data_IF_500713836479
#
_entry.id   IF_500713836479
#
_cell.length_a   1.000
_cell.length_b   1.000
_cell.length_c   1.000
_cell.angle_alpha   90.00
_cell.angle_beta   90.00
_cell.angle_gamma   90.00
#
_symmetry.space_group_name_H-M   'P 1'
#
loop_
_entity.id
_entity.type
_entity.pdbx_description
1 polymer ?
#
# COMPACT_ATOMS: atom_id res chain seq x y z
N UNK A 1 -10.83 5.75 -31.27
CA UNK A 1 -10.43 6.43 -30.50
C UNK A 1 -12.26 5.74 -29.70
N UNK A 2 -11.77 4.38 -28.50
CA UNK A 2 -12.92 3.73 -28.15
C UNK A 2 -12.80 4.81 -27.35
N UNK A 3 -14.56 5.35 -27.40
CA UNK A 3 -14.70 6.47 -25.98
C UNK A 3 -14.61 5.81 -24.87
N UNK A 4 -13.66 6.35 -23.95
CA UNK A 4 -14.31 5.78 -22.62
C UNK A 4 -15.27 6.07 -21.61
N UNK A 5 -15.72 5.19 -21.16
CA UNK A 5 -17.15 5.15 -20.62
C UNK A 5 -16.88 6.23 -19.72
N UNK A 6 -18.25 6.93 -19.39
CA UNK A 6 -17.71 8.25 -18.64
C UNK A 6 -17.34 7.85 -17.26
N UNK A 7 -16.75 8.09 -16.56
CA UNK A 7 -16.07 8.39 -15.08
C UNK A 7 -17.50 7.91 -14.38
N UNK A 8 -17.85 6.83 -13.12
CA UNK A 8 -19.04 7.23 -12.55
C UNK A 8 -19.07 8.28 -11.47
N UNK A 9 -19.97 8.62 -11.29
CA UNK A 9 -20.43 9.66 -10.47
C UNK A 9 -19.87 9.86 -9.05
N UNK A 10 -19.41 8.23 -8.18
CA UNK A 10 -18.96 8.11 -6.73
C UNK A 10 -17.29 8.55 -7.17
N UNK A 11 -16.67 7.98 -8.47
CA UNK A 11 -15.62 8.18 -8.48
C UNK A 11 -15.26 9.46 -9.06
N UNK A 12 -16.26 10.66 -9.34
CA UNK A 12 -15.53 11.87 -9.74
C UNK A 12 -15.76 12.41 -8.67
N UNK A 13 -16.56 12.55 -7.11
CA UNK A 13 -16.51 12.81 -6.37
C UNK A 13 -14.99 12.53 -5.43
N UNK A 14 -14.42 11.19 -5.28
CA UNK A 14 -13.70 10.38 -4.62
C UNK A 14 -12.53 11.06 -5.56
N UNK A 15 -12.20 11.50 -6.88
CA UNK A 15 -11.52 12.17 -7.26
C UNK A 15 -11.06 13.15 -7.53
N UNK A 16 -12.68 14.09 -6.75
CA UNK A 16 -12.77 15.93 -6.58
C UNK A 16 -11.81 15.58 -5.10
N UNK A 17 -11.69 14.98 -4.14
CA UNK A 17 -11.41 14.58 -3.11
C UNK A 17 -9.77 14.25 -2.92
N UNK A 18 -9.78 13.37 -3.77
CA UNK A 18 -8.21 13.07 -3.28
C UNK A 18 -6.89 13.76 -4.41
N UNK A 19 -6.35 14.12 -3.84
CA UNK A 19 -4.83 14.83 -4.92
C UNK A 19 -4.92 16.16 -6.03
N UNK A 20 -6.38 16.90 -6.04
CA UNK A 20 -6.68 17.32 -6.65
C UNK A 20 -5.48 19.00 -6.40
N UNK A 21 -4.58 19.05 -6.83
CA UNK A 21 -3.96 20.26 -7.34
C UNK A 21 -4.56 21.78 -7.08
N UNK A 22 -5.65 22.02 -7.38
CA UNK A 22 -6.27 22.78 -7.94
C UNK A 22 -7.72 23.38 -6.48
N UNK A 23 -7.56 22.35 -6.21
CA UNK A 23 -8.20 22.73 -4.48
C UNK A 23 -7.32 22.49 -3.18
N UNK A 24 -6.41 22.71 -3.21
CA UNK A 24 -5.38 22.44 -1.85
C UNK A 24 -5.57 22.78 -0.78
N UNK A 25 -6.61 24.23 -0.88
CA UNK A 25 -6.76 25.01 -0.02
C UNK A 25 -8.13 24.20 0.81
N UNK A 26 -8.64 23.05 0.17
CA UNK A 26 -9.57 22.35 1.09
C UNK A 26 -8.53 21.65 1.68
N UNK A 27 -7.66 21.08 1.27
CA UNK A 27 -6.60 19.45 1.80
C UNK A 27 -6.17 20.37 2.93
N UNK A 28 -5.70 21.97 2.62
CA UNK A 28 -5.20 22.11 4.24
C UNK A 28 -6.06 22.10 5.33
N UNK A 29 -7.21 22.52 4.89
CA UNK A 29 -8.40 22.68 6.12
C UNK A 29 -8.82 21.33 6.56
N UNK A 30 -8.79 20.32 5.66
CA UNK A 30 -8.70 19.03 6.52
C UNK A 30 -7.46 18.37 7.10
N UNK A 31 -6.08 19.03 6.31
CA UNK A 31 -5.15 18.81 7.03
C UNK A 31 -4.52 19.00 8.41
N UNK A 32 -5.66 19.89 8.36
CA UNK A 32 -5.12 20.32 9.68
C UNK A 32 -5.80 19.88 11.09
N UNK A 33 -7.00 18.73 10.97
CA UNK A 33 -7.78 18.05 11.77
C UNK A 33 -6.88 17.00 11.57
N UNK A 34 -6.32 16.49 10.60
CA UNK A 34 -5.80 15.09 10.29
C UNK A 34 -4.36 14.82 10.80
N UNK A 35 -3.80 15.73 11.47
CA UNK A 35 -2.43 16.29 12.26
C UNK A 35 -2.39 15.92 13.27
N UNK A 36 -3.84 16.09 13.82
CA UNK A 36 -3.54 15.66 15.67
C UNK A 36 -4.40 14.54 15.91
N UNK A 37 -5.62 13.81 14.35
CA UNK A 37 -6.41 13.07 14.47
C UNK A 37 -5.68 11.44 14.53
N UNK A 38 -3.97 11.93 13.34
CA UNK A 38 -3.72 10.56 13.15
C UNK A 38 -1.75 10.02 13.71
N UNK A 39 -1.82 11.09 15.05
CA UNK A 39 -0.77 10.55 15.86
C UNK A 39 0.64 10.73 15.21
N UNK A 40 1.33 9.81 15.59
CA UNK A 40 2.68 10.12 14.83
C UNK A 40 2.84 10.51 13.33
N UNK A 41 1.67 10.20 12.60
CA UNK A 41 1.92 9.90 11.16
C UNK A 41 1.37 11.50 10.67
N UNK A 42 0.49 11.84 11.82
CA UNK A 42 0.09 13.08 11.70
C UNK A 42 1.41 14.76 11.16
N UNK A 43 1.99 14.22 11.60
CA UNK A 43 3.84 14.99 11.44
C UNK A 43 3.92 15.70 9.96
N UNK A 44 3.70 14.04 8.70
CA UNK A 44 4.36 13.93 7.98
C UNK A 44 3.07 14.38 6.95
N UNK A 45 2.18 14.33 7.52
CA UNK A 45 0.73 14.90 6.21
C UNK A 45 1.16 15.84 5.61
N UNK A 46 1.56 16.27 4.36
CA UNK A 46 1.64 17.45 3.33
C UNK A 46 2.75 18.08 3.79
N UNK A 47 3.88 17.14 4.65
CA UNK A 47 4.75 18.07 5.17
C UNK A 47 5.42 18.72 4.22
N UNK A 48 6.12 20.21 4.01
CA UNK A 48 6.92 20.64 3.30
C UNK A 48 7.58 22.21 3.77
N UNK A 49 9.12 22.05 3.90
CA UNK A 49 10.06 21.07 2.84
C UNK A 49 10.19 19.70 3.53
N UNK A 50 10.54 18.71 2.47
CA UNK A 50 10.97 17.51 2.83
C UNK A 50 13.09 18.00 3.30
N UNK A 51 13.01 16.99 4.70
CA UNK A 51 14.56 17.02 4.17
C UNK A 51 15.11 15.82 3.47
N UNK A 52 16.51 16.09 2.98
CA UNK A 52 17.53 15.56 2.46
C UNK A 52 17.21 13.66 3.28
N UNK A 53 17.39 12.68 2.33
CA UNK A 53 17.32 11.76 2.94
C UNK A 53 17.61 10.21 2.15
N UNK A 54 18.57 9.66 2.70
CA UNK A 54 18.71 8.18 1.51
C UNK A 54 17.73 7.83 1.28
N UNK A 55 16.90 7.11 2.13
CA UNK A 55 15.32 6.37 2.28
C UNK A 55 13.82 7.31 2.85
N UNK A 56 13.43 7.53 1.79
CA UNK A 56 12.18 7.86 1.51
C UNK A 56 11.00 7.27 1.59
N UNK A 57 10.22 6.82 2.56
CA UNK A 57 8.72 6.36 2.73
C UNK A 57 7.57 7.39 2.20
N UNK A 58 7.08 6.68 0.88
CA UNK A 58 6.08 7.17 0.24
C UNK A 58 5.20 6.18 1.01
N UNK A 59 4.35 6.91 1.50
CA UNK A 59 3.11 6.39 1.93
C UNK A 59 1.60 7.11 1.14
N UNK A 60 1.96 8.54 0.80
CA UNK A 60 0.91 9.57 -0.57
C UNK A 60 0.05 9.04 0.50
N UNK A 61 -1.35 8.94 -0.49
CA UNK A 61 -2.86 9.21 0.01
C UNK A 61 -3.13 8.33 0.75
N UNK A 62 -2.89 6.98 0.96
CA UNK A 62 -3.45 6.10 1.81
C UNK A 62 -2.68 5.98 3.69
N UNK A 63 -2.04 7.22 3.55
CA UNK A 63 -1.97 7.69 5.11
C UNK A 63 -3.68 7.86 5.76
N UNK A 64 -4.24 8.02 5.11
CA UNK A 64 -5.74 8.53 5.23
C UNK A 64 -6.96 7.18 5.64
N UNK A 65 -6.04 5.98 5.14
CA UNK A 65 -6.66 4.54 5.45
C UNK A 65 -6.62 4.53 6.34
N UNK A 66 -7.60 2.98 6.97
CA UNK A 66 -7.87 2.84 8.39
C UNK A 66 -6.73 2.18 8.76
N UNK A 67 -5.78 1.34 7.56
CA UNK A 67 -4.63 0.34 7.67
C UNK A 67 -3.35 1.23 8.39
N UNK A 68 -3.03 -0.05 9.72
CA UNK A 68 -1.57 0.46 10.54
C UNK A 68 -0.54 0.03 10.02
N UNK A 69 -0.41 -0.38 8.61
CA UNK A 69 0.80 -0.78 7.63
C UNK A 69 1.74 0.77 7.50
N UNK A 70 1.55 1.59 7.51
CA UNK A 70 2.60 3.01 7.44
C UNK A 70 3.18 3.06 8.72
N UNK A 71 2.45 2.91 9.96
CA UNK A 71 2.85 3.05 11.35
C UNK A 71 3.44 1.92 12.09
N UNK A 72 3.46 0.46 11.64
CA UNK A 72 4.43 -0.42 11.58
C UNK A 72 5.08 -0.40 10.87
N UNK A 73 5.26 -0.07 9.62
CA UNK A 73 6.44 0.22 8.99
C UNK A 73 7.68 1.34 9.29
N UNK A 74 7.28 2.27 10.27
CA UNK A 74 8.14 3.58 10.82
C UNK A 74 8.43 2.60 12.28
N UNK A 75 8.06 1.85 13.08
CA UNK A 75 8.36 1.06 13.69
C UNK A 75 9.24 0.16 13.29
N UNK A 76 9.13 -0.50 12.58
CA UNK A 76 10.26 -1.23 12.12
C UNK A 76 11.53 -0.64 11.63
N UNK A 77 11.58 0.72 10.59
CA UNK A 77 12.45 1.58 10.39
C UNK A 77 13.33 1.53 11.78
N UNK A 78 12.48 2.15 12.88
CA UNK A 78 13.39 2.48 13.96
C UNK A 78 13.95 1.46 14.85
N UNK A 79 12.97 0.14 14.85
CA UNK A 79 13.67 -1.26 15.65
C UNK A 79 15.56 -1.43 15.18
N UNK A 80 15.25 -1.18 13.38
CA UNK A 80 16.45 -1.55 12.83
C UNK A 80 17.40 -0.41 13.13
N UNK A 81 17.13 1.07 13.45
CA UNK A 81 17.80 2.37 13.93
C UNK A 81 18.32 2.62 12.65
N UNK A 82 16.95 3.05 11.58
CA UNK A 82 17.49 3.73 10.29
C UNK A 82 16.73 4.90 10.50
N UNK A 83 17.67 5.85 9.61
CA UNK A 83 17.50 6.93 9.51
C UNK A 83 16.48 7.49 7.88
N UNK A 84 15.52 8.13 7.98
CA UNK A 84 14.49 8.47 7.27
C UNK A 84 13.50 9.61 7.23
N UNK A 85 13.14 9.86 5.55
CA UNK A 85 12.05 11.06 5.24
C UNK A 85 11.15 10.22 5.13
N UNK A 86 9.65 10.62 5.47
CA UNK A 86 8.09 10.56 4.80
C UNK A 86 7.43 11.53 4.26
N UNK A 87 7.26 10.91 2.97
CA UNK A 87 6.45 11.40 2.40
C UNK A 87 4.81 10.99 2.07
N UNK A 88 4.04 11.60 3.05
CA UNK A 88 2.74 10.90 3.24
C UNK A 88 1.67 12.52 2.95
N UNK A 89 0.06 12.34 2.07
CA UNK A 89 -1.02 13.39 2.25
C UNK A 89 -1.31 13.53 1.16
N UNK A 90 -2.55 13.75 0.95
CA UNK A 90 -3.05 14.07 -0.22
C UNK A 90 -3.04 14.73 -1.53
N UNK A 91 -2.07 15.62 -1.06
CA UNK A 91 -0.79 16.42 -2.19
C UNK A 91 0.26 15.57 -2.59
N UNK A 92 0.63 14.61 -2.25
CA UNK A 92 1.41 13.82 -2.41
C UNK A 92 1.13 12.12 -3.24
N UNK A 93 -0.19 12.53 -3.70
CA UNK A 93 -0.74 11.37 -4.12
C UNK A 93 -0.59 11.15 -5.75
N UNK A 94 -0.22 9.66 -6.21
CA UNK A 94 0.77 9.47 -6.82
C UNK A 94 -0.31 9.72 -8.48
N UNK A 95 -1.49 9.75 -8.34
CA UNK A 95 -2.60 9.92 -9.49
C UNK A 95 -3.00 8.71 -9.90
N UNK A 96 -2.72 7.46 -9.25
CA UNK A 96 -3.31 6.00 -10.26
C UNK A 96 -4.98 6.18 -10.06
N UNK A 97 -5.45 6.24 -9.02
CA UNK A 97 -7.04 6.41 -9.46
C UNK A 97 -7.46 7.14 -10.44
N UNK A 98 -6.99 8.46 -10.66
CA UNK A 98 -7.34 9.12 -11.87
C UNK A 98 -7.06 8.43 -13.15
N UNK A 99 -5.86 7.92 -13.49
CA UNK A 99 -5.57 6.91 -14.34
C UNK A 99 -6.65 6.13 -14.61
N UNK A 100 -7.55 5.31 -13.58
CA UNK A 100 -7.82 4.31 -13.33
C UNK A 100 -9.62 4.77 -14.21
N UNK A 101 -9.72 5.81 -13.44
CA UNK A 101 -11.07 6.05 -14.04
C UNK A 101 -11.01 6.96 -15.43
N UNK A 102 -10.59 7.36 -16.20
CA UNK A 102 -10.07 7.82 -17.43
C UNK A 102 -9.27 9.30 -17.25
N UNK A 103 -9.17 9.97 -16.11
CA UNK A 103 -8.96 11.34 -16.00
C UNK A 103 -7.24 11.11 -15.76
N UNK A 104 -7.06 10.86 -17.09
CA UNK A 104 -5.56 10.36 -17.32
C UNK A 104 -4.61 11.93 -17.14
N UNK A 105 -4.95 13.05 -18.07
CA UNK A 105 -4.52 14.38 -17.81
C UNK A 105 -4.04 14.81 -16.41
N UNK A 106 -5.47 14.49 -15.79
CA UNK A 106 -4.69 14.68 -14.27
C UNK A 106 -4.13 14.56 -13.80
N UNK A 107 -4.25 12.42 -13.90
CA UNK A 107 -3.18 11.74 -13.03
C UNK A 107 -1.70 12.03 -13.41
N UNK A 108 -1.60 12.90 -14.87
CA UNK A 108 -0.05 13.00 -14.92
C UNK A 108 0.14 14.00 -14.29
N UNK A 109 -0.96 14.90 -14.33
CA UNK A 109 -0.27 16.45 -13.40
C UNK A 109 0.16 16.25 -11.93
N UNK A 110 -0.50 15.21 -11.52
CA UNK A 110 0.00 14.64 -10.28
C UNK A 110 1.33 14.11 -9.84
N UNK A 111 1.47 13.29 -10.71
CA UNK A 111 2.41 11.98 -10.80
C UNK A 111 3.74 13.57 -11.14
N UNK A 112 3.64 14.45 -11.50
CA UNK A 112 4.59 15.76 -11.95
C UNK A 112 4.81 16.15 -10.85
N UNK A 113 3.87 16.42 -10.39
CA UNK A 113 3.84 17.30 -8.38
C UNK A 113 4.92 16.59 -7.92
N UNK A 114 4.08 14.90 -7.68
CA UNK A 114 5.01 14.16 -6.48
C UNK A 114 6.55 14.19 -7.03
N UNK A 115 6.99 14.19 -8.53
CA UNK A 115 8.35 14.27 -8.63
C UNK A 115 9.31 15.48 -8.48
N UNK A 116 8.43 16.49 -8.53
CA UNK A 116 8.79 17.85 -7.81
C UNK A 116 9.17 17.43 -6.24
N UNK A 117 8.33 16.94 -5.45
CA UNK A 117 8.85 16.78 -3.97
C UNK A 117 9.61 15.45 -3.51
N UNK A 118 9.88 14.68 -4.61
CA UNK A 118 10.55 13.49 -3.70
C UNK A 118 12.22 14.20 -4.33
N UNK A 119 12.22 15.01 -5.76
CA UNK A 119 13.39 15.66 -6.22
C UNK A 119 13.76 16.56 -4.48
N UNK A 120 13.32 17.02 -4.02
CA UNK A 120 13.90 17.72 -2.87
C UNK A 120 14.46 16.73 -1.71
N UNK A 121 13.90 15.49 -1.50
CA UNK A 121 13.99 14.84 -0.54
C UNK A 121 15.74 13.82 -0.88
N UNK A 122 15.60 14.01 -2.58
CA UNK A 122 17.48 13.40 -2.63
C UNK A 122 17.44 12.15 -2.59
N UNK A 123 16.25 11.01 -2.61
CA UNK A 123 16.55 9.72 -1.50
C UNK A 123 17.04 8.93 -2.56
N UNK A 124 17.83 7.72 -2.30
CA UNK A 124 18.36 6.52 -2.86
C UNK A 124 17.37 5.45 -2.92
N UNK A 125 16.64 5.84 -1.87
CA UNK A 125 15.42 4.66 -2.01
C UNK A 125 14.32 5.17 -1.52
N UNK A 126 13.25 4.73 -2.44
CA UNK A 126 11.60 5.04 -2.19
C UNK A 126 10.92 3.98 -1.70
N UNK A 127 10.34 3.53 -0.29
CA UNK A 127 9.66 2.59 0.01
C UNK A 127 8.53 3.13 -0.05
N UNK A 128 7.03 1.96 -0.50
CA UNK A 128 6.00 1.83 -0.71
C UNK A 128 5.25 0.54 -0.09
N UNK A 129 4.22 0.80 0.95
CA UNK A 129 3.05 -0.18 1.23
C UNK A 129 2.03 -0.31 -0.05
N UNK A 130 1.54 0.36 -0.88
CA UNK A 130 0.74 0.52 -1.94
C UNK A 130 1.34 -0.11 -3.47
N UNK A 131 0.94 -1.12 -4.11
CA UNK A 131 1.11 -1.60 -4.99
C UNK A 131 0.72 -0.64 -6.34
N UNK A 132 0.15 0.41 -6.39
CA UNK A 132 -0.25 1.16 -7.73
C UNK A 132 0.52 2.45 -7.07
N UNK A 133 1.52 2.73 -5.94
CA UNK A 133 1.87 3.70 -5.75
C UNK A 133 3.88 3.45 -6.62
N UNK A 134 3.77 1.61 -6.17
CA UNK A 134 4.97 1.30 -6.79
C UNK A 134 4.68 1.56 -8.11
N UNK A 135 3.56 1.06 -8.68
CA UNK A 135 3.85 0.60 -10.40
C UNK A 135 3.88 2.63 -10.51
N UNK A 136 3.27 3.26 -9.98
CA UNK A 136 3.38 5.06 -10.38
C UNK A 136 4.91 5.27 -10.59
N UNK A 137 5.30 4.72 -9.36
CA UNK A 137 7.07 5.57 -9.05
C UNK A 137 8.00 4.42 -9.91
N UNK A 138 7.58 3.33 -10.43
CA UNK A 138 8.50 2.62 -11.53
C UNK A 138 8.48 3.27 -13.12
N UNK A 139 6.78 4.05 -12.99
CA UNK A 139 6.70 4.85 -14.34
C UNK A 139 7.33 6.15 -14.47
N UNK A 140 7.34 6.60 -13.58
CA UNK A 140 7.75 7.80 -13.18
C UNK A 140 9.22 7.97 -13.39
N UNK A 141 10.18 7.03 -12.78
CA UNK A 141 11.40 6.50 -12.67
C UNK A 141 11.84 6.46 -13.92
N UNK A 142 10.89 5.28 -14.78
CA UNK A 142 11.44 5.68 -16.10
C UNK A 142 11.21 6.52 -17.08
N UNK A 143 10.21 7.10 -16.63
CA UNK A 143 10.33 8.58 -17.58
C UNK A 143 11.13 9.63 -17.34
N UNK A 144 11.74 9.93 -15.99
CA UNK A 144 12.75 10.62 -15.82
C UNK A 144 14.23 10.11 -15.79
N UNK A 145 14.47 8.95 -16.28
CA UNK A 145 15.63 8.33 -15.23
C UNK A 145 16.61 8.83 -13.89
N UNK A 146 15.51 8.21 -13.26
CA UNK A 146 15.50 8.71 -12.01
C UNK A 146 16.78 7.78 -11.22
N UNK A 147 17.47 8.01 -10.58
CA UNK A 147 18.53 7.12 -10.15
C UNK A 147 18.12 6.77 -8.88
N UNK A 148 17.35 6.83 -8.20
CA UNK A 148 16.56 6.57 -6.96
C UNK A 148 16.05 4.94 -7.05
N UNK A 149 16.11 3.84 -6.30
CA UNK A 149 15.43 2.94 -6.51
C UNK A 149 13.88 2.79 -5.66
N UNK A 150 12.93 2.12 -6.41
CA UNK A 150 11.87 1.51 -5.92
C UNK A 150 11.33 0.32 -5.36
N UNK A 151 10.87 0.37 -4.17
CA UNK A 151 11.02 -0.96 -3.18
C UNK A 151 9.33 -0.98 -3.27
N UNK A 152 8.60 -2.28 -2.42
CA UNK A 152 7.68 -2.61 -2.17
C UNK A 152 7.90 -2.54 -0.59
N UNK A 153 7.02 -2.39 0.34
CA UNK A 153 7.90 -2.55 1.80
C UNK A 153 7.92 -3.85 2.27
N UNK A 154 7.55 -5.37 1.50
CA UNK A 154 8.37 -6.66 1.88
C UNK A 154 9.37 -6.87 1.29
N UNK A 155 9.36 -5.70 0.06
CA UNK A 155 11.31 -6.13 -0.60
C UNK A 155 12.59 -5.50 0.69
N UNK A 156 11.74 -4.21 0.83
CA UNK A 156 12.60 -3.01 1.51
C UNK A 156 12.89 -3.88 2.94
N UNK A 157 11.81 -4.25 3.85
CA UNK A 157 12.73 -5.66 4.80
C UNK A 157 12.81 -6.18 5.23
N UNK A 158 12.90 -7.16 3.56
CA UNK A 158 13.92 -8.46 3.26
C UNK A 158 15.61 -8.14 3.06
N UNK A 159 15.73 -6.91 2.71
CA UNK A 159 17.50 -6.61 3.18
C UNK A 159 17.93 -6.60 4.55
N UNK A 160 16.98 -5.99 5.75
CA UNK A 160 17.03 -5.92 6.78
C UNK A 160 16.61 -6.80 7.51
N UNK A 161 16.55 -8.54 7.35
CA UNK A 161 15.70 -9.53 8.19
C UNK A 161 16.13 -10.09 9.26
N UNK A 162 17.41 -9.85 8.86
CA UNK A 162 18.86 -10.31 9.92
C UNK A 162 19.35 -9.62 10.93
N UNK A 163 18.34 -7.77 10.95
CA UNK A 163 18.57 -6.89 11.95
C UNK A 163 17.08 -7.18 12.95
N UNK A 164 16.53 -8.61 12.91
CA UNK A 164 15.18 -8.03 12.92
C UNK A 164 15.39 -10.14 13.97
N UNK A 165 14.73 -10.07 15.20
CA UNK A 165 14.20 -11.72 15.75
C UNK A 165 12.96 -11.83 15.43
N UNK A 166 13.00 -12.56 14.34
CA UNK A 166 11.49 -13.12 13.81
C UNK A 166 10.65 -14.52 14.83
N UNK A 167 9.86 -13.89 15.22
CA UNK A 167 8.66 -15.22 16.09
C UNK A 167 7.45 -15.52 15.43
N UNK A 168 7.53 -16.89 14.63
CA UNK A 168 6.67 -17.92 13.87
C UNK A 168 4.82 -17.66 14.77
N UNK A 169 4.00 -17.20 14.24
CA UNK A 169 2.90 -17.44 14.23
C UNK A 169 2.36 -18.61 14.24
N UNK A 170 1.44 -18.99 15.35
CA UNK A 170 1.10 -20.64 15.64
C UNK A 170 0.26 -21.09 14.04
N UNK A 171 -0.49 -20.16 13.62
CA UNK A 171 -1.36 -20.83 12.66
C UNK A 171 -0.73 -20.44 11.26
N UNK A 172 -1.38 -21.51 10.00
CA UNK A 172 -1.03 -21.28 8.46
C UNK A 172 -1.18 -20.19 7.86
N UNK A 173 -0.66 -19.43 7.58
CA UNK A 173 -1.25 -18.11 6.90
C UNK A 173 -1.48 -18.39 5.22
N UNK A 174 -2.50 -17.88 4.81
CA UNK A 174 -2.51 -17.93 3.31
C UNK A 174 -2.16 -16.16 2.48
N UNK A 175 -1.58 -16.29 1.53
CA UNK A 175 -1.16 -15.10 0.95
C UNK A 175 -2.02 -14.67 -0.32
N UNK A 176 -2.26 -13.27 -0.03
CA UNK A 176 -2.89 -12.54 -1.51
C UNK A 176 -1.78 -11.79 -2.12
N UNK A 177 -1.83 -12.27 -3.12
CA UNK A 177 -0.73 -11.63 -4.41
C UNK A 177 -1.65 -10.39 -4.99
N UNK A 178 -0.72 -9.40 -4.43
CA UNK A 178 -0.94 -7.86 -5.39
C UNK A 178 -0.80 -7.83 -6.88
N UNK A 179 -2.16 -8.18 -7.28
CA UNK A 179 -2.10 -7.62 -9.22
C UNK A 179 -1.40 -7.15 -9.52
N UNK A 180 -0.82 -6.01 -8.88
CA UNK A 180 0.21 -5.09 -9.19
C UNK A 180 1.34 -5.09 -9.58
N UNK A 181 1.77 -6.19 -8.03
CA UNK A 181 3.23 -6.29 -7.91
C UNK A 181 3.24 -7.53 -8.66
N UNK A 182 2.28 -8.74 -8.81
CA UNK A 182 2.65 -10.27 -9.19
C UNK A 182 2.61 -10.23 -10.52
N UNK A 183 1.35 -9.54 -10.71
CA UNK A 183 0.83 -9.91 -12.64
C UNK A 183 1.69 -8.73 -13.70
N UNK A 184 1.97 -7.39 -13.12
CA UNK A 184 2.56 -6.30 -13.35
C UNK A 184 3.40 -6.01 -13.66
N UNK A 185 4.30 -6.67 -12.39
CA UNK A 185 5.78 -6.28 -12.35
C UNK A 185 6.64 -7.32 -12.35
N UNK A 186 5.47 -8.41 -11.96
CA UNK A 186 6.53 -10.26 -12.26
C UNK A 186 7.30 -10.16 -10.89
N UNK A 187 7.00 -10.10 -9.45
CA UNK A 187 7.76 -9.95 -8.41
C UNK A 187 6.84 -10.32 -7.40
N UNK A 188 6.43 -11.55 -7.05
CA UNK A 188 5.79 -11.72 -6.04
C UNK A 188 6.33 -12.28 -4.76
N UNK A 189 7.54 -12.70 -5.03
CA UNK A 189 8.27 -13.53 -4.31
C UNK A 189 8.83 -12.98 -3.02
N UNK A 190 8.89 -11.56 -3.16
CA UNK A 190 9.18 -10.92 -1.52
C UNK A 190 8.32 -10.85 -1.06
N UNK A 191 7.04 -11.02 -1.04
CA UNK A 191 5.70 -11.39 0.12
C UNK A 191 5.63 -12.34 0.13
N UNK A 192 6.20 -13.67 0.11
CA UNK A 192 6.53 -14.71 0.09
C UNK A 192 7.17 -15.01 1.18
N UNK A 193 8.86 -14.77 0.39
CA UNK A 193 10.09 -14.85 1.36
C UNK A 193 10.25 -13.99 2.91
N UNK A 194 9.15 -12.63 2.95
CA UNK A 194 8.59 -12.11 4.47
C UNK A 194 7.81 -12.96 4.73
N UNK A 195 6.70 -13.35 4.20
CA UNK A 195 5.78 -14.23 5.25
C UNK A 195 6.45 -15.79 5.35
N UNK A 196 7.36 -16.22 5.29
CA UNK A 196 8.21 -17.22 5.16
C UNK A 196 8.71 -17.44 6.73
N UNK A 197 9.05 -15.95 6.78
CA UNK A 197 9.97 -16.00 8.13
C UNK A 197 8.74 -16.17 9.78
N UNK A 198 7.60 -15.61 9.10
CA UNK A 198 6.76 -15.25 10.40
C UNK A 198 5.73 -16.33 10.45
N UNK A 199 5.45 -17.32 9.34
CA UNK A 199 4.41 -18.03 9.27
C UNK A 199 4.66 -19.19 8.73
N UNK A 200 3.76 -20.39 8.76
CA UNK A 200 3.43 -21.25 7.88
C UNK A 200 2.71 -21.02 6.70
N UNK A 201 3.46 -20.30 5.68
CA UNK A 201 2.73 -20.13 4.16
C UNK A 201 2.15 -21.27 3.47
N UNK A 202 0.80 -20.73 3.06
CA UNK A 202 -0.15 -21.34 2.46
C UNK A 202 -0.88 -20.83 1.04
N UNK A 203 -0.43 -21.36 -0.11
CA UNK A 203 -1.03 -20.80 -1.51
C UNK A 203 -2.36 -21.06 -2.04
N UNK A 204 -3.18 -19.84 -2.10
CA UNK A 204 -4.47 -19.90 -2.52
C UNK A 204 -4.64 -20.43 -4.23
N UNK A 205 -3.58 -20.36 -5.13
CA UNK A 205 -3.44 -20.32 -6.22
C UNK A 205 -2.07 -21.43 -6.55
N UNK A 206 -2.92 -21.96 -7.88
CA UNK A 206 -1.88 -22.86 -8.71
C UNK A 206 -0.22 -21.97 -8.72
N UNK A 207 -0.37 -20.84 -9.22
CA UNK A 207 0.93 -19.75 -9.31
C UNK A 207 0.41 -18.52 -8.94
N UNK A 208 1.30 -17.70 -9.00
CA UNK A 208 0.97 -15.94 -8.19
C UNK A 208 -0.37 -15.25 -9.66
N UNK A 209 0.11 -15.45 -10.75
CA UNK A 209 -0.29 -15.02 -11.63
C UNK A 209 -2.02 -15.13 -12.13
N UNK A 210 -2.50 -16.21 -11.06
CA UNK A 210 -3.65 -17.18 -11.27
C UNK A 210 -4.77 -16.12 -10.27
N UNK A 211 -3.62 -15.60 -9.33
CA UNK A 211 -4.80 -14.81 -7.93
C UNK A 211 -5.92 -14.04 -8.88
N UNK A 212 -6.95 -14.12 -7.60
CA UNK A 212 -8.60 -12.99 -8.35
C UNK A 212 -7.40 -11.64 -7.27
N UNK A 213 -8.12 -10.48 -8.13
CA UNK A 213 -8.33 -9.26 -7.90
C UNK A 213 -8.72 -8.80 -6.61
N UNK A 214 -8.42 -8.01 -5.85
CA UNK A 214 -9.15 -7.90 -4.64
C UNK A 214 -10.56 -6.72 -4.33
N UNK A 215 -10.74 -6.31 -5.39
CA UNK A 215 -12.24 -5.65 -6.03
C UNK A 215 -11.78 -4.53 -5.93
N UNK A 216 -11.18 -3.60 -5.18
CA UNK A 216 -11.66 -2.15 -4.73
C UNK A 216 -11.49 -1.44 -5.18
N UNK A 217 -11.87 -1.47 -6.90
CA UNK A 217 -12.04 -0.31 -7.97
C UNK A 217 -13.29 -0.84 -8.28
N UNK A 218 -13.61 -2.53 -7.71
CA UNK A 218 -15.33 -2.28 -8.25
C UNK A 218 -16.21 -2.21 -6.97
N UNK A 219 -15.61 -2.09 -5.93
CA UNK A 219 -16.17 -1.30 -4.53
C UNK A 219 -18.02 -0.52 -4.73
N UNK A 220 -17.17 0.16 -5.50
CA UNK A 220 -18.65 1.34 -6.37
C UNK A 220 -18.97 1.32 -7.71
N UNK A 221 -18.75 0.08 -8.03
CA UNK A 221 -19.02 0.12 -9.62
C UNK A 221 -20.27 -1.28 -9.69
N UNK A 222 -19.74 -2.02 -8.91
CA UNK A 222 -20.41 -3.68 -8.78
C UNK A 222 -20.48 -4.64 -7.71
N UNK A 223 -21.03 -3.98 -6.62
CA UNK A 223 -20.70 -4.48 -5.41
C UNK A 223 -21.19 -5.85 -5.27
N UNK A 224 -22.16 -6.57 -6.42
CA UNK A 224 -22.35 -8.45 -6.63
C UNK A 224 -21.09 -8.84 -6.64
N UNK A 225 -20.67 -8.16 -8.45
CA UNK A 225 -18.99 -8.86 -8.60
C UNK A 225 -18.16 -9.03 -7.30
N UNK A 226 -17.86 -7.72 -6.37
CA UNK A 226 -16.97 -7.55 -5.64
C UNK A 226 -17.58 -8.73 -3.96
N UNK A 227 -18.30 -8.87 -3.89
CA UNK A 227 -18.82 -10.17 -2.85
C UNK A 227 -18.48 -11.51 -3.61
N UNK A 228 -18.48 -11.45 -4.42
CA UNK A 228 -18.64 -12.94 -5.45
C UNK A 228 -16.51 -13.09 -5.30
N UNK A 229 -15.91 -12.18 -5.73
CA UNK A 229 -14.62 -12.27 -5.61
C UNK A 229 -14.17 -12.65 -4.30
N UNK A 230 -15.20 -11.78 -3.40
CA UNK A 230 -14.36 -11.92 -1.58
C UNK A 230 -14.48 -13.53 -1.13
N UNK A 231 -15.85 -13.98 -1.41
CA UNK A 231 -16.33 -14.90 -1.00
C UNK A 231 -15.43 -16.12 -1.79
N UNK A 232 -14.90 -16.14 -2.80
CA UNK A 232 -14.17 -17.76 -3.49
C UNK A 232 -12.86 -17.25 -3.05
N UNK A 233 -12.30 -15.93 -2.62
CA UNK A 233 -10.69 -16.01 -1.90
C UNK A 233 -11.19 -16.76 -0.27
N UNK A 234 -12.39 -16.39 0.48
CA UNK A 234 -12.55 -17.09 1.72
C UNK A 234 -12.75 -18.46 1.34
N UNK A 235 -13.49 -18.90 0.12
CA UNK A 235 -13.31 -20.64 0.17
C UNK A 235 -11.87 -20.92 -0.81
N UNK A 236 -10.87 -20.30 -1.49
CA UNK A 236 -9.69 -20.74 -1.62
C UNK A 236 -9.02 -20.90 -0.23
N UNK A 237 -8.76 -19.86 0.56
CA UNK A 237 -8.19 -20.00 1.65
C UNK A 237 -8.14 -20.84 2.84
N UNK A 238 -9.91 -21.07 2.79
CA UNK A 238 -9.78 -22.36 3.59
C UNK A 238 -9.31 -23.59 3.14
N UNK A 239 -9.81 -23.76 1.86
CA UNK A 239 -9.50 -25.05 0.87
C UNK A 239 -7.86 -25.06 1.39
N UNK A 240 -6.76 -24.36 1.17
CA UNK A 240 -5.39 -24.32 1.20
C UNK A 240 -5.31 -24.73 3.23
N UNK A 241 -6.10 -24.22 3.80
CA UNK A 241 -5.78 -24.62 5.13
C UNK A 241 -5.66 -23.48 6.30
N UNK A 242 -5.93 -22.45 5.21
CA UNK A 242 -4.93 -21.04 5.73
C UNK A 242 -5.74 -20.80 7.00
N UNK A 243 -5.62 -20.14 7.95
CA UNK A 243 -6.75 -19.81 9.05
C UNK A 243 -6.33 -18.57 9.32
N UNK A 244 -5.79 -17.69 8.70
CA UNK A 244 -5.40 -16.20 8.30
C UNK A 244 -5.20 -15.78 6.93
N UNK A 245 -5.32 -14.75 6.73
CA UNK A 245 -4.65 -13.86 4.84
C UNK A 245 -3.60 -13.01 5.41
N UNK A 246 -2.55 -13.07 5.05
CA UNK A 246 -1.85 -11.81 4.74
C UNK A 246 -2.01 -10.76 3.12
N UNK A 247 -1.83 -9.92 3.28
CA UNK A 247 -2.01 -8.93 2.12
C UNK A 247 -0.92 -8.12 2.47
N UNK A 248 0.11 -7.32 1.35
CA UNK A 248 1.44 -6.65 0.74
C UNK A 248 0.20 -5.24 0.94
N UNK A 249 -0.60 -5.59 -0.02
CA UNK A 249 -1.01 -4.03 -0.39
C UNK A 249 -1.96 -3.60 0.33
N UNK A 250 -1.88 -2.10 0.99
CA UNK A 250 -3.07 -1.58 2.21
C UNK A 250 -4.39 -1.41 0.95
N UNK A 251 -4.45 -1.22 -0.41
CA UNK A 251 -5.27 -0.81 -1.23
C UNK A 251 -6.39 -2.31 -1.17
N UNK A 252 -5.29 -3.80 -1.12
CA UNK A 252 -6.22 -5.06 -1.15
C UNK A 252 -6.94 -4.79 -0.10
N UNK A 253 -6.22 -4.15 1.64
CA UNK A 253 -6.14 -4.72 2.58
C UNK A 253 -8.06 -4.32 2.94
N UNK A 254 -7.74 -3.15 2.34
CA UNK A 254 -9.02 -2.38 2.44
C UNK A 254 -9.93 -2.79 1.89
N UNK A 255 -9.57 -3.13 0.31
CA UNK A 255 -10.91 -4.00 0.20
C UNK A 255 -11.29 -4.78 0.26
N UNK A 256 -10.58 -5.96 1.12
CA UNK A 256 -11.32 -6.95 2.03
C UNK A 256 -11.40 -7.24 3.52
N UNK A 257 -10.95 -5.85 4.14
CA UNK A 257 -11.48 -5.69 5.48
C UNK A 257 -13.00 -6.14 5.95
N UNK A 258 -13.80 -5.25 6.02
CA UNK A 258 -15.41 -5.68 6.15
C UNK A 258 -15.43 -7.47 5.63
N UNK A 259 -15.24 -8.07 4.49
CA UNK A 259 -15.56 -9.35 4.27
C UNK A 259 -14.55 -10.30 4.66
N UNK A 260 -13.56 -10.07 5.42
CA UNK A 260 -12.77 -10.90 6.09
C UNK A 260 -13.21 -11.09 7.67
N UNK A 261 -13.86 -10.03 8.19
CA UNK A 261 -14.26 -9.38 9.40
C UNK A 261 -15.54 -10.14 9.49
N UNK A 262 -16.69 -9.51 8.48
CA UNK A 262 -17.79 -10.63 8.76
C UNK A 262 -17.87 -12.19 8.90
N UNK A 263 -16.81 -12.73 8.35
CA UNK A 263 -16.32 -14.03 8.11
C UNK A 263 -15.48 -14.54 9.10
N UNK A 264 -15.50 -13.51 9.91
CA UNK A 264 -14.14 -14.26 11.88
C UNK A 264 -13.22 -14.45 11.13
N UNK A 265 -12.65 -14.34 9.87
CA UNK A 265 -11.06 -14.57 9.75
C UNK A 265 -9.77 -13.57 9.28
N UNK A 266 -9.38 -14.15 10.54
CA UNK A 266 -8.09 -12.60 10.50
C UNK A 266 -7.59 -12.25 9.07
N UNK A 267 -7.71 -10.98 8.89
CA UNK A 267 -6.81 -10.25 7.59
C UNK A 267 -5.93 -9.32 8.32
N UNK A 268 -4.66 -10.20 7.57
CA UNK A 268 -3.29 -9.78 8.29
C UNK A 268 -2.73 -8.14 7.12
N UNK A 269 -2.53 -7.46 7.86
CA UNK A 269 -1.37 -6.10 6.87
C UNK A 269 -0.12 -7.18 6.68
N UNK A 270 1.00 -6.85 5.93
CA UNK A 270 1.98 -7.69 6.38
C UNK A 270 3.14 -6.83 6.70
N UNK A 271 3.28 -5.58 6.87
CA UNK A 271 4.20 -4.72 7.97
C UNK A 271 3.50 -4.92 9.51
N UNK A 272 2.62 -5.06 9.72
CA UNK A 272 1.69 -4.88 11.55
C UNK A 272 1.91 -6.45 11.00
N UNK A 273 1.65 -7.64 10.55
CA UNK A 273 2.41 -8.98 10.74
C UNK A 273 3.76 -9.05 11.08
N UNK A 274 4.43 -8.65 10.93
CA UNK A 274 6.13 -8.49 10.54
C UNK A 274 6.62 -7.94 11.78
N UNK A 275 5.82 -6.35 12.78
CA UNK A 275 5.77 -5.79 13.34
C UNK A 275 5.73 -6.87 14.60
N UNK A 276 4.69 -7.14 14.57
CA UNK A 276 3.95 -7.90 15.57
C UNK A 276 5.05 -9.45 15.58
N UNK A 277 5.67 -9.91 14.84
CA UNK A 277 6.31 -11.09 14.81
C UNK A 277 7.57 -10.77 15.05
N UNK A 278 8.41 -10.02 15.55
CA UNK A 278 9.78 -9.16 15.22
C UNK A 278 9.50 -8.05 17.21
N UNK A 279 8.32 -8.01 17.67
CA UNK A 279 8.29 -7.47 19.44
C UNK A 279 9.06 -7.92 20.08
N UNK A 280 9.82 -7.25 21.33
CA UNK A 280 10.98 -8.22 21.54
C UNK A 280 9.58 -8.78 23.45
N UNK A 281 10.10 -9.34 23.94
CA UNK A 281 9.49 -10.06 25.34
C UNK A 281 9.21 -8.30 25.60
N UNK A 282 7.99 -8.00 26.01
CA UNK A 282 7.44 -6.92 26.75
C UNK A 282 7.11 -5.61 26.02
N UNK A 283 7.68 -5.59 24.84
CA UNK A 283 6.54 -4.87 23.93
C UNK A 283 5.30 -5.12 23.54
N UNK A 284 3.93 -5.33 24.44
CA UNK A 284 2.78 -6.21 24.21
C UNK A 284 1.88 -4.85 24.35
#
# INVERSE_FOLDING_TARGET
>A
KQMLPEVPKPWRRYNALKGRQDRFWLIDLYNIAARVLYGRLGQYIDKTPLEQNDLLFYFGCYVFSPSKAPEATLKLADRIGLDYEVLAGLKSCCGWPQYLTGDMGYGQGMLQYLDGLIQQAEPKTIVTGCAECYVALLRLKKKTSAPWEVLTTPMWLLHHKDSLNWQKFPDPIGIHDSCHVSKKVGKPDPARELLDLMADRVELYQTPEDCLCCGYYNIHINDTLNRDLHQQKLQHLAKAGGKAMAVECVTCWEAFDKSFTDANIPLLEMMVAAEMATRSEGEA
#
